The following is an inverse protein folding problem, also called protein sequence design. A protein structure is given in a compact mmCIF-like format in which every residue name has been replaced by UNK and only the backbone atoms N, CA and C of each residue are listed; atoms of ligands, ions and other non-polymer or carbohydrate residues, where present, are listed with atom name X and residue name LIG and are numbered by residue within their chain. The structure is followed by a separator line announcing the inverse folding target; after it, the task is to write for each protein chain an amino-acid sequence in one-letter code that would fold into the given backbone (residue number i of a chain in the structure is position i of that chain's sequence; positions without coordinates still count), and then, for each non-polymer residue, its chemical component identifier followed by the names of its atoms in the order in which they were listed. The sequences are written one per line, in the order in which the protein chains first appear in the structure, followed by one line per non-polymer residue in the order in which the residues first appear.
data_IF_836555646040
#
_entry.id   IF_836555646040
#
_cell.length_a   1.000
_cell.length_b   1.000
_cell.length_c   1.000
_cell.angle_alpha   90.00
_cell.angle_beta   90.00
_cell.angle_gamma   90.00
#
_symmetry.space_group_name_H-M   'P 1'
#
loop_
_entity.id
_entity.type
_entity.pdbx_description
1 polymer ?
#
# COMPACT_ATOMS: atom_id res chain seq x y z
N UNK A 1 24.84 13.13 46.92
CA UNK A 1 24.86 12.11 45.88
C UNK A 1 23.48 11.49 44.86
N UNK A 2 23.57 10.91 44.11
CA UNK A 2 22.48 10.37 43.10
C UNK A 2 23.08 8.90 43.81
N UNK A 3 21.43 8.10 44.14
CA UNK A 3 21.38 6.75 44.58
C UNK A 3 20.37 6.00 43.70
N UNK A 4 21.00 5.07 43.14
CA UNK A 4 20.02 4.48 42.63
C UNK A 4 18.48 3.81 43.56
N UNK A 5 17.62 3.87 42.90
CA UNK A 5 16.41 2.83 43.53
C UNK A 5 15.88 1.88 43.09
N UNK A 6 16.62 1.06 43.52
CA UNK A 6 16.66 -0.71 43.51
C UNK A 6 15.61 -1.11 43.54
N UNK A 7 14.38 -0.75 44.48
CA UNK A 7 13.38 -0.80 45.10
C UNK A 7 12.30 -0.94 43.62
N UNK A 8 12.20 0.54 42.71
CA UNK A 8 11.72 1.07 41.71
C UNK A 8 12.39 0.29 40.65
N UNK A 9 13.54 -0.26 40.48
CA UNK A 9 13.72 -1.37 39.16
C UNK A 9 13.37 -2.60 39.49
N UNK A 10 13.33 -3.10 40.56
CA UNK A 10 12.97 -4.31 40.62
C UNK A 10 11.13 -4.40 40.70
N UNK A 11 10.51 -3.31 40.39
CA UNK A 11 9.05 -3.50 40.60
C UNK A 11 8.66 -3.29 39.05
N UNK A 12 9.61 -2.21 38.30
CA UNK A 12 9.90 -2.03 36.76
C UNK A 12 9.76 -3.54 35.73
N UNK A 13 11.14 -3.79 36.69
CA UNK A 13 11.46 -5.69 36.21
C UNK A 13 10.07 -6.49 35.83
N UNK A 14 9.38 -6.30 36.90
CA UNK A 14 7.81 -7.47 36.92
C UNK A 14 6.98 -7.32 35.64
N UNK A 15 7.71 -5.96 35.21
CA UNK A 15 6.79 -5.84 33.53
C UNK A 15 6.94 -5.59 32.19
N UNK A 16 8.62 -6.10 32.35
CA UNK A 16 9.64 -6.20 31.27
C UNK A 16 8.60 -7.69 30.24
N UNK A 17 8.64 -7.43 29.16
CA UNK A 17 8.01 -8.14 27.98
C UNK A 17 6.07 -7.97 28.19
N UNK A 18 6.06 -7.41 28.83
CA UNK A 18 4.38 -6.73 28.71
C UNK A 18 3.92 -5.73 27.95
N UNK A 19 3.04 -5.33 27.36
CA UNK A 19 2.50 -4.48 26.23
C UNK A 19 1.54 -4.05 26.74
N UNK A 20 1.56 -2.79 27.99
CA UNK A 20 0.70 -1.78 28.33
C UNK A 20 -0.15 -0.84 27.62
N UNK A 21 -1.57 -0.70 27.25
CA UNK A 21 -2.50 0.09 26.49
C UNK A 21 -2.87 1.35 27.47
N UNK A 22 -2.36 2.46 27.60
CA UNK A 22 -3.64 3.31 28.58
C UNK A 22 -4.32 4.40 27.33
N UNK A 23 -5.70 4.41 27.96
CA UNK A 23 -6.54 4.23 27.65
C UNK A 23 -7.83 5.45 28.26
N UNK A 24 -8.54 6.00 27.22
CA UNK A 24 -9.94 6.61 28.00
C UNK A 24 -11.04 6.14 28.03
N UNK A 25 -11.06 5.21 27.31
CA UNK A 25 -12.13 4.15 27.04
C UNK A 25 -12.49 3.17 27.65
N UNK A 26 -13.75 3.24 28.05
CA UNK A 26 -14.56 1.92 29.09
C UNK A 26 -14.99 0.75 28.93
N UNK A 27 -14.37 0.43 27.42
CA UNK A 27 -14.81 -0.79 26.77
C UNK A 27 -13.93 -2.00 27.29
N UNK A 28 -14.53 -2.98 26.52
CA UNK A 28 -13.59 -4.39 27.31
C UNK A 28 -12.32 -4.55 27.07
N UNK A 29 -11.63 -4.64 27.46
CA UNK A 29 -9.97 -4.63 27.32
C UNK A 29 -9.36 -5.34 26.04
N UNK A 30 -10.31 -6.62 25.51
CA UNK A 30 -10.04 -7.25 24.49
C UNK A 30 -10.48 -6.52 22.87
N UNK A 31 -11.37 -5.42 23.19
CA UNK A 31 -11.69 -4.67 22.17
C UNK A 31 -11.14 -3.57 21.74
N UNK A 32 -10.69 -2.81 22.90
CA UNK A 32 -9.86 -1.64 22.96
C UNK A 32 -8.24 -2.06 22.51
N UNK A 33 -7.79 -3.72 22.72
CA UNK A 33 -7.07 -4.00 22.26
C UNK A 33 -6.69 -4.08 20.87
N UNK A 34 -7.74 -4.85 20.46
CA UNK A 34 -7.96 -5.41 18.71
C UNK A 34 -8.27 -3.68 18.03
N UNK A 35 -8.29 -2.70 18.60
CA UNK A 35 -8.71 -1.44 17.78
C UNK A 35 -7.24 -0.67 17.99
N UNK A 36 -6.71 -0.63 19.34
CA UNK A 36 -5.03 -0.19 19.52
C UNK A 36 -3.81 -0.95 18.13
N UNK A 37 -4.26 -2.32 18.16
CA UNK A 37 -3.93 -2.99 16.84
C UNK A 37 -4.02 -2.70 15.45
N UNK A 38 -4.91 -2.06 15.20
CA UNK A 38 -4.74 -1.61 13.84
C UNK A 38 -4.26 -0.38 13.54
N UNK A 39 -3.60 -0.10 14.72
CA UNK A 39 -2.42 1.03 14.55
C UNK A 39 -1.77 0.76 13.61
N UNK A 40 -0.88 -0.51 13.99
CA UNK A 40 0.12 -1.03 12.65
C UNK A 40 -0.31 -0.56 11.18
N UNK A 41 -1.47 -0.05 10.77
CA UNK A 41 -1.96 -0.32 9.76
C UNK A 41 -1.52 1.22 9.18
N UNK A 42 -1.15 2.14 9.64
CA UNK A 42 -0.86 3.27 9.79
C UNK A 42 0.74 3.28 9.71
N UNK A 43 1.43 2.86 10.35
CA UNK A 43 3.15 2.36 10.13
C UNK A 43 3.20 1.71 8.65
N UNK A 44 2.46 0.80 8.60
CA UNK A 44 2.54 0.51 6.91
C UNK A 44 1.99 1.07 6.01
N UNK A 45 1.35 2.23 6.18
CA UNK A 45 0.96 3.26 5.39
C UNK A 45 2.25 4.01 5.12
N UNK A 46 3.28 4.96 6.40
CA UNK A 46 4.10 5.15 6.59
C UNK A 46 5.30 4.52 5.89
N UNK A 47 5.41 3.12 5.68
CA UNK A 47 6.07 2.61 5.15
C UNK A 47 6.28 2.92 3.83
N UNK A 48 4.98 2.18 3.14
CA UNK A 48 4.69 2.28 1.99
C UNK A 48 5.46 3.50 0.56
N UNK A 49 4.67 4.81 1.61
CA UNK A 49 4.69 5.89 1.75
C UNK A 49 6.42 6.70 1.05
N UNK A 50 6.99 5.85 2.30
CA UNK A 50 8.57 6.14 2.33
C UNK A 50 9.68 4.61 0.99
N UNK A 51 8.76 3.88 1.57
CA UNK A 51 9.67 3.01 0.19
C UNK A 51 9.66 3.13 -1.28
N UNK A 52 7.87 2.90 -1.48
CA UNK A 52 7.51 2.96 -2.90
C UNK A 52 6.70 4.30 -3.68
N UNK A 53 6.78 5.08 -2.35
CA UNK A 53 6.24 7.01 -3.28
C UNK A 53 7.33 7.77 -2.95
N UNK A 54 8.60 7.13 -2.48
CA UNK A 54 9.67 8.38 -2.38
C UNK A 54 9.26 9.79 -1.37
N UNK A 55 8.66 9.29 -0.70
CA UNK A 55 8.29 10.26 0.30
C UNK A 55 10.21 10.55 1.38
N UNK A 56 10.48 9.73 1.05
CA UNK A 56 11.74 10.18 1.55
C UNK A 56 13.14 9.47 0.75
N UNK A 57 14.30 10.23 0.11
CA UNK A 57 14.43 11.51 0.62
C UNK A 57 13.84 12.68 -0.30
N UNK A 58 13.24 13.98 0.22
CA UNK A 58 12.47 15.06 -0.10
C UNK A 58 13.71 15.89 -0.25
N UNK A 59 13.50 16.11 -2.04
CA UNK A 59 14.64 16.56 -2.81
C UNK A 59 14.53 18.16 -3.34
N UNK A 60 13.72 18.75 -2.69
CA UNK A 60 12.61 19.71 -2.39
C UNK A 60 13.08 21.23 -1.31
N UNK A 61 13.18 22.41 -2.12
CA UNK A 61 14.01 22.97 -0.67
C UNK A 61 12.75 24.69 -0.55
N UNK A 62 11.78 24.69 -1.57
CA UNK A 62 10.67 25.37 -1.06
C UNK A 62 9.51 24.77 -0.65
N UNK A 63 9.10 25.31 0.55
CA UNK A 63 8.21 24.64 1.41
C UNK A 63 6.79 24.31 0.60
N UNK A 64 6.61 25.16 -0.53
CA UNK A 64 4.90 24.44 -1.54
C UNK A 64 5.47 23.40 -2.26
N UNK A 65 6.99 23.20 -2.78
CA UNK A 65 6.86 22.18 -3.25
C UNK A 65 7.29 20.93 -2.83
N UNK A 66 7.56 20.96 -0.98
CA UNK A 66 7.73 19.65 -0.21
C UNK A 66 6.29 19.25 -0.25
N UNK A 67 5.45 20.43 0.40
CA UNK A 67 3.86 20.61 0.78
C UNK A 67 3.18 19.50 -0.71
N UNK A 68 3.38 19.91 -1.72
CA UNK A 68 2.98 19.37 -3.19
C UNK A 68 3.28 17.59 -3.62
N UNK A 69 4.31 17.53 -2.74
CA UNK A 69 4.96 15.94 -3.07
C UNK A 69 4.55 15.44 -1.88
N UNK A 70 4.43 15.78 -0.76
CA UNK A 70 3.64 15.44 -0.20
C UNK A 70 1.97 14.71 -0.44
N UNK A 71 1.60 15.55 -0.69
CA UNK A 71 0.20 15.42 -1.27
C UNK A 71 -0.20 14.86 -2.18
N UNK A 72 1.37 14.79 -3.36
CA UNK A 72 0.92 13.26 -4.43
C UNK A 72 1.52 12.20 -4.02
N UNK A 73 2.32 12.26 -2.85
CA UNK A 73 2.61 10.82 -1.96
C UNK A 73 0.71 10.30 -1.56
N UNK A 74 0.46 11.19 -0.45
CA UNK A 74 -0.76 11.10 -0.41
C UNK A 74 -2.26 10.74 -0.94
N UNK A 75 -2.46 10.95 -1.85
CA UNK A 75 -2.92 11.08 -2.86
C UNK A 75 -2.53 9.37 -3.52
N UNK A 76 -1.68 9.20 -4.05
CA UNK A 76 -0.90 8.11 -4.89
C UNK A 76 -1.73 6.77 -3.42
N UNK A 77 -0.90 6.88 -2.36
CA UNK A 77 -0.94 5.82 -1.27
C UNK A 77 -2.94 5.69 -1.09
N UNK A 78 -3.59 7.00 -0.87
CA UNK A 78 -5.63 6.54 -1.04
C UNK A 78 -5.77 6.15 -1.91
N UNK A 79 -5.43 5.93 -3.05
CA UNK A 79 -6.31 5.07 -4.39
C UNK A 79 -5.33 3.66 -4.30
N UNK A 80 -4.23 3.33 -3.73
CA UNK A 80 -3.78 2.03 -3.82
C UNK A 80 -4.80 1.23 -2.12
N UNK A 81 -4.77 2.60 -1.24
CA UNK A 81 -5.53 1.82 -0.38
C UNK A 81 -7.17 1.18 -0.58
N UNK A 82 -7.35 2.24 -1.34
CA UNK A 82 -9.24 2.49 -1.70
C UNK A 82 -8.76 1.19 -2.71
N UNK A 83 -8.27 0.66 -3.43
CA UNK A 83 -7.66 -0.53 -4.42
C UNK A 83 -7.86 -1.91 -3.87
N UNK A 84 -6.97 -1.91 -2.77
CA UNK A 84 -6.73 -2.56 -2.06
C UNK A 84 -7.61 -3.33 -1.01
N UNK A 85 -8.26 -2.14 -0.44
CA UNK A 85 -10.28 -2.56 -0.20
C UNK A 85 -11.25 -3.69 -1.02
N UNK A 86 -11.47 -2.99 -2.64
CA UNK A 86 -12.17 -3.07 -3.32
C UNK A 86 -11.70 -4.69 -3.97
N UNK A 87 -10.23 -4.99 -3.60
CA UNK A 87 -10.04 -6.23 -4.04
C UNK A 87 -10.07 -7.56 -2.96
N UNK A 88 -9.63 -6.90 -1.56
CA UNK A 88 -10.46 -7.43 -0.27
C UNK A 88 -11.74 -7.89 -0.42
N UNK A 89 -12.66 -7.30 -1.09
CA UNK A 89 -14.01 -7.22 -1.06
C UNK A 89 -14.08 -8.58 -1.76
N UNK A 90 -13.31 -9.10 -2.89
CA UNK A 90 -13.70 -10.11 -3.57
C UNK A 90 -12.87 -11.35 -3.14
N UNK A 91 -12.17 -11.07 -1.74
CA UNK A 91 -11.43 -12.32 -1.32
C UNK A 91 -9.71 -12.75 -1.45
N UNK A 92 -9.09 -11.62 -2.70
CA UNK A 92 -8.27 -11.87 -3.16
C UNK A 92 -7.15 -11.61 -2.08
N UNK A 93 -7.15 -10.90 -1.04
CA UNK A 93 -6.13 -10.69 -0.24
C UNK A 93 -4.71 -9.91 -0.82
N UNK A 94 -5.01 -8.86 -1.61
CA UNK A 94 -4.02 -8.72 -2.25
C UNK A 94 -3.03 -7.00 -1.88
N UNK A 95 -2.01 -6.81 -0.88
CA UNK A 95 -1.59 -5.68 -0.53
C UNK A 95 -1.22 -4.84 -1.80
N UNK A 96 -1.11 -3.48 -0.62
CA UNK A 96 -0.57 -2.52 -2.06
C UNK A 96 0.86 -2.51 -2.61
N UNK A 97 1.64 -3.26 -1.70
CA UNK A 97 3.09 -3.68 -1.85
C UNK A 97 2.94 -4.63 -3.71
N UNK A 98 2.06 -5.70 -3.23
CA UNK A 98 1.69 -6.82 -4.49
C UNK A 98 1.33 -5.75 -5.85
N UNK A 99 0.32 -4.61 -5.48
CA UNK A 99 0.03 -3.64 -6.69
C UNK A 99 1.14 -3.20 -7.03
N UNK A 100 1.49 -2.09 -6.81
CA UNK A 100 2.49 -1.55 -6.81
C UNK A 100 3.85 -2.21 -7.44
N UNK A 101 4.18 -3.26 -7.42
CA UNK A 101 5.37 -4.35 -7.69
C UNK A 101 4.53 -4.88 -9.00
N UNK A 102 3.28 -5.18 -9.49
CA UNK A 102 2.72 -5.86 -10.67
C UNK A 102 2.87 -4.97 -11.67
N UNK A 103 2.02 -3.69 -10.95
CA UNK A 103 1.97 -2.65 -11.89
C UNK A 103 2.91 -1.58 -12.59
N UNK A 104 4.14 -1.62 -11.89
CA UNK A 104 5.69 -1.02 -12.17
C UNK A 104 5.99 -2.18 -13.15
N UNK A 105 5.80 -3.50 -12.93
CA UNK A 105 6.74 -4.55 -13.97
C UNK A 105 5.82 -4.72 -15.34
N UNK A 106 4.63 -4.05 -15.48
CA UNK A 106 3.86 -4.37 -16.55
C UNK A 106 4.36 -3.21 -17.20
N UNK A 107 5.16 -4.21 -18.09
CA UNK A 107 5.83 -3.61 -19.17
C UNK A 107 5.93 -4.00 -20.60
N UNK A 108 5.58 -3.27 -21.59
CA UNK A 108 5.25 -3.84 -22.71
C UNK A 108 6.67 -3.10 -24.55
N UNK A 109 6.63 -3.97 -25.50
CA UNK A 109 7.45 -4.06 -26.44
C UNK A 109 6.48 -3.56 -27.54
N UNK A 110 7.09 -2.58 -28.25
CA UNK A 110 6.17 -2.77 -29.71
C UNK A 110 6.55 -3.60 -30.12
N UNK A 111 6.14 -4.57 -31.08
CA UNK A 111 6.55 -4.83 -32.07
C UNK A 111 5.87 -4.66 -33.74
N UNK A 112 6.57 -3.74 -34.42
CA UNK A 112 6.66 -3.08 -35.61
C UNK A 112 5.41 -2.15 -36.01
N UNK A 113 4.60 -1.81 -35.16
CA UNK A 113 3.45 -0.67 -35.07
C UNK A 113 2.38 -1.99 -35.37
N UNK A 114 2.35 -3.26 -35.05
CA UNK A 114 1.78 -4.37 -35.31
C UNK A 114 0.94 -5.09 -33.98
N UNK A 115 1.77 -5.00 -33.07
CA UNK A 115 1.38 -5.77 -32.03
C UNK A 115 2.17 -5.19 -30.54
N UNK A 116 1.91 -4.88 -29.34
CA UNK A 116 2.51 -4.93 -28.33
C UNK A 116 2.54 -6.16 -27.39
N UNK A 117 3.64 -6.87 -27.22
CA UNK A 117 4.40 -7.46 -26.65
C UNK A 117 4.09 -7.59 -25.04
N UNK A 118 4.05 -8.25 -24.27
CA UNK A 118 4.10 -7.95 -22.64
C UNK A 118 5.55 -8.25 -22.38
N UNK A 119 6.29 -8.08 -21.52
CA UNK A 119 7.23 -8.65 -20.75
C UNK A 119 7.00 -9.11 -19.58
N UNK A 120 6.04 -8.98 -18.57
CA UNK A 120 5.81 -9.69 -17.60
C UNK A 120 4.76 -10.92 -17.98
N UNK A 121 4.63 -11.50 -16.57
CA UNK A 121 4.22 -12.77 -16.67
C UNK A 121 2.57 -12.58 -15.51
N UNK A 122 2.21 -13.31 -15.33
CA UNK A 122 0.59 -13.71 -14.11
C UNK A 122 1.19 -13.30 -12.95
N UNK A 123 0.84 -12.55 -12.27
CA UNK A 123 0.85 -12.56 -10.92
C UNK A 123 -0.56 -12.51 -9.94
N UNK A 124 -0.76 -12.78 -8.69
CA UNK A 124 -1.95 -12.66 -7.99
C UNK A 124 -2.69 -11.53 -7.85
N UNK A 125 -1.80 -10.47 -8.01
CA UNK A 125 -2.10 -8.90 -8.12
C UNK A 125 -3.30 -8.92 -9.04
N UNK A 126 -2.60 -9.43 -10.77
CA UNK A 126 -3.04 -9.31 -11.72
C UNK A 126 -3.83 -9.78 -12.09
N UNK A 127 -4.50 -11.33 -11.69
CA UNK A 127 -5.35 -12.03 -11.81
C UNK A 127 -6.76 -11.37 -11.05
N UNK A 128 -6.23 -10.47 -10.07
CA UNK A 128 -7.45 -10.07 -9.23
C UNK A 128 -7.91 -8.60 -10.17
N UNK A 129 -6.51 -8.21 -10.39
CA UNK A 129 -7.13 -6.52 -11.08
C UNK A 129 -8.30 -7.28 -12.62
N UNK A 130 -7.94 -8.33 -12.69
CA UNK A 130 -8.65 -8.84 -14.12
C UNK A 130 -10.05 -9.39 -13.99
N UNK A 131 -10.03 -10.02 -13.08
CA UNK A 131 -11.41 -10.29 -12.17
C UNK A 131 -12.26 -8.76 -11.57
N UNK A 132 -11.51 -8.00 -11.32
CA UNK A 132 -11.91 -6.76 -10.82
C UNK A 132 -12.47 -5.70 -12.67
N UNK A 133 -11.52 -5.70 -13.14
CA UNK A 133 -11.61 -4.69 -14.26
C UNK A 133 -12.32 -5.16 -15.66
N UNK A 134 -12.10 -6.60 -15.85
CA UNK A 134 -12.51 -7.39 -17.24
C UNK A 134 -11.51 -6.74 -18.30
N UNK A 135 -10.50 -6.53 -18.13
CA UNK A 135 -9.07 -6.04 -18.87
C UNK A 135 -8.55 -6.64 -19.80
N UNK A 136 -8.65 -8.28 -19.22
CA UNK A 136 -7.94 -9.20 -19.67
C UNK A 136 -6.44 -9.05 -20.32
N UNK A 137 -5.35 -8.15 -18.84
CA UNK A 137 -4.42 -8.14 -18.94
C UNK A 137 -3.46 -8.94 -18.88
N UNK A 138 -3.45 -10.40 -19.03
CA UNK A 138 -2.77 -11.24 -19.02
C UNK A 138 -2.64 -12.07 -20.35
N UNK A 139 -2.51 -11.25 -21.48
CA UNK A 139 -2.36 -11.94 -22.62
C UNK A 139 -0.80 -11.41 -23.01
N UNK A 140 0.04 -12.67 -23.91
CA UNK A 140 1.50 -11.98 -24.50
C UNK A 140 1.15 -11.04 -25.29
N UNK A 141 0.47 -11.06 -26.28
CA UNK A 141 0.31 -10.21 -27.68
C UNK A 141 -1.14 -9.41 -27.41
N UNK A 142 -0.97 -8.16 -27.81
CA UNK A 142 -2.13 -7.12 -27.71
C UNK A 142 -1.88 -6.20 -28.79
N UNK A 143 -2.91 -6.40 -29.55
CA UNK A 143 -3.53 -5.44 -30.61
C UNK A 143 -4.10 -4.16 -30.83
N UNK A 144 -3.08 -2.95 -31.01
CA UNK A 144 -3.74 -1.81 -31.02
C UNK A 144 -4.96 -1.10 -31.15
N UNK A 145 -5.51 -2.03 -32.00
CA UNK A 145 -7.20 -1.71 -31.95
C UNK A 145 -7.98 -2.58 -30.63
N UNK A 146 -7.82 -3.57 -30.56
CA UNK A 146 -7.91 -4.05 -29.13
C UNK A 146 -8.12 -3.27 -27.63
N UNK A 147 -6.44 -2.57 -27.77
CA UNK A 147 -6.15 -1.94 -26.61
C UNK A 147 -6.95 -0.62 -27.12
N UNK A 148 -7.37 0.29 -27.92
CA UNK A 148 -8.16 1.50 -27.89
C UNK A 148 -9.77 1.18 -27.90
N UNK A 149 -9.60 -0.13 -28.60
CA UNK A 149 -11.18 -0.45 -27.61
C UNK A 149 -11.31 -0.24 -26.38
N UNK A 150 -10.80 -1.06 -25.75
CA UNK A 150 -10.69 -0.77 -24.20
C UNK A 150 -11.03 0.01 -23.96
N UNK A 151 -9.94 1.35 -23.95
CA UNK A 151 -9.92 2.69 -23.81
C UNK A 151 -10.82 3.90 -23.84
N UNK A 152 -11.78 3.31 -25.09
CA UNK A 152 -12.87 4.06 -25.29
C UNK A 152 -13.84 3.90 -24.51
N UNK A 153 -14.01 2.29 -23.97
CA UNK A 153 -14.93 1.95 -22.98
C UNK A 153 -15.06 2.52 -21.15
N UNK A 154 -13.38 2.61 -21.19
CA UNK A 154 -13.21 3.33 -20.22
C UNK A 154 -13.71 4.50 -19.56
N UNK A 155 -13.49 5.67 -20.81
CA UNK A 155 -13.52 6.98 -21.16
C UNK A 155 -14.39 7.77 -21.79
N UNK A 156 -15.16 6.45 -22.11
CA UNK A 156 -16.59 7.38 -22.83
C UNK A 156 -17.54 6.63 -21.98
#
# INVERSE_FOLDING_TARGET
EYVLDESKIAEEEKYDGYYAAATNLCDPAKEILAVSHKRYQIEDCFRIMKTNFTGRPVNHRLPNRIRAHFLICYTALLVYRLLEARLDDQGTHVTPENLITTLKNMNVTNIHDVEYMALYNGSKALDALNQLTSLDLDRLHYKPTELNKKIKKILG
#
